data_IF_849719264705
#
_entry.id   IF_849719264705
#
_cell.length_a   1.000
_cell.length_b   1.000
_cell.length_c   1.000
_cell.angle_alpha   90.00
_cell.angle_beta   90.00
_cell.angle_gamma   90.00
#
_symmetry.space_group_name_H-M   'P 1'
#
loop_
_entity.id
_entity.type
_entity.pdbx_description
1 polymer ?
#
# COMPACT_ATOMS: atom_id res chain seq x y z
N UNK A 1 21.80 -25.83 14.49
CA UNK A 1 21.72 -26.50 13.57
C UNK A 1 20.29 -26.55 13.43
N UNK A 2 20.23 -25.20 12.13
CA UNK A 2 18.92 -24.29 12.10
C UNK A 2 17.81 -25.32 11.61
N UNK A 3 16.83 -25.03 12.59
CA UNK A 3 15.70 -25.38 12.02
C UNK A 3 15.21 -25.25 10.85
N UNK A 4 14.82 -26.93 10.14
CA UNK A 4 14.03 -26.62 9.11
C UNK A 4 12.80 -25.49 8.50
N UNK A 5 12.71 -24.18 7.81
CA UNK A 5 11.87 -23.84 7.64
C UNK A 5 10.64 -24.60 7.88
N UNK A 6 9.15 -24.34 8.99
CA UNK A 6 8.08 -24.47 8.40
C UNK A 6 7.79 -24.50 6.83
N UNK A 7 7.01 -25.87 6.58
CA UNK A 7 6.31 -25.63 5.25
C UNK A 7 5.62 -24.71 5.13
N UNK A 8 5.82 -24.16 3.75
CA UNK A 8 4.98 -22.77 3.32
C UNK A 8 3.56 -23.67 3.20
N UNK A 9 2.81 -23.10 3.85
CA UNK A 9 1.15 -23.14 4.03
C UNK A 9 0.50 -22.31 2.97
N UNK A 10 0.08 -22.79 1.89
CA UNK A 10 -0.94 -22.04 1.23
C UNK A 10 -2.43 -21.84 1.56
N UNK A 11 -3.23 -20.79 2.23
CA UNK A 11 -4.00 -20.74 2.03
C UNK A 11 -5.41 -19.90 1.46
N UNK A 12 -6.33 -19.94 0.97
CA UNK A 12 -7.22 -19.51 -0.01
C UNK A 12 -7.67 -18.30 0.17
N UNK A 13 -7.54 -17.35 -0.56
CA UNK A 13 -7.31 -15.69 -0.21
C UNK A 13 -6.47 -14.98 0.73
N UNK A 14 -5.58 -15.91 0.67
CA UNK A 14 -4.31 -15.33 2.10
C UNK A 14 -2.86 -15.31 0.99
N UNK A 15 -2.33 -14.03 1.35
CA UNK A 15 -1.24 -14.44 0.86
C UNK A 15 0.25 -14.69 1.69
N UNK A 16 0.41 -14.56 2.55
CA UNK A 16 1.54 -15.02 3.67
C UNK A 16 1.57 -16.50 2.74
N UNK A 17 2.42 -17.14 3.02
CA UNK A 17 2.54 -18.62 2.97
C UNK A 17 4.05 -19.57 3.92
N UNK A 18 4.20 -18.21 4.38
CA UNK A 18 5.51 -18.59 5.57
C UNK A 18 4.95 -16.98 6.69
N UNK A 19 4.59 -18.40 8.19
CA UNK A 19 4.28 -17.18 9.36
C UNK A 19 5.10 -16.96 10.32
N UNK A 20 6.05 -16.31 9.98
CA UNK A 20 7.57 -15.74 11.16
C UNK A 20 6.72 -15.16 12.10
N UNK A 21 7.25 -15.73 13.72
CA UNK A 21 7.26 -15.55 15.21
C UNK A 21 7.38 -13.95 14.86
N UNK A 22 6.87 -13.21 16.01
CA UNK A 22 6.93 -11.97 16.32
C UNK A 22 8.35 -11.50 16.85
N UNK A 23 9.70 -10.69 15.92
CA UNK A 23 10.98 -10.58 16.13
C UNK A 23 11.14 -9.80 17.62
N UNK A 24 10.35 -9.68 18.50
CA UNK A 24 10.16 -8.98 19.62
C UNK A 24 10.00 -9.72 21.02
N UNK A 25 9.28 -11.25 20.53
CA UNK A 25 8.87 -12.14 21.33
C UNK A 25 9.55 -12.55 21.92
N UNK A 26 9.70 -12.80 23.36
CA UNK A 26 10.96 -13.66 24.28
C UNK A 26 11.30 -15.04 23.84
N UNK A 27 9.92 -15.67 23.30
CA UNK A 27 9.85 -17.15 23.44
C UNK A 27 8.62 -17.19 22.31
N UNK A 28 9.65 -18.04 21.47
CA UNK A 28 8.08 -18.75 20.64
C UNK A 28 8.12 -19.62 20.64
N UNK A 29 6.54 -20.29 20.11
CA UNK A 29 5.81 -21.65 20.24
C UNK A 29 6.10 -22.27 18.42
N UNK A 30 6.28 -23.54 18.94
CA UNK A 30 6.32 -23.95 17.38
C UNK A 30 5.27 -25.34 17.32
N UNK A 31 4.43 -25.70 16.62
CA UNK A 31 3.49 -26.41 16.72
C UNK A 31 3.79 -27.46 15.92
N UNK A 32 4.23 -28.90 16.48
CA UNK A 32 4.87 -30.10 16.28
C UNK A 32 3.02 -31.11 16.46
N UNK A 33 3.44 -31.87 15.44
CA UNK A 33 2.41 -33.24 15.15
C UNK A 33 2.83 -34.42 16.08
N UNK A 34 1.90 -34.32 17.31
CA UNK A 34 1.91 -35.03 18.44
C UNK A 34 1.65 -37.03 18.36
N UNK A 35 1.24 -36.81 16.65
CA UNK A 35 0.75 -38.31 16.77
C UNK A 35 -1.03 -38.18 17.21
N UNK A 36 -1.35 -37.39 17.36
CA UNK A 36 -2.68 -37.45 17.88
C UNK A 36 -3.68 -36.99 16.86
N UNK A 37 -4.73 -37.71 16.52
CA UNK A 37 -5.98 -37.02 16.02
C UNK A 37 -6.35 -35.64 15.84
N UNK A 38 -6.19 -35.16 14.97
CA UNK A 38 -6.42 -33.22 14.70
C UNK A 38 -7.91 -33.55 13.93
N UNK A 39 -9.21 -32.45 13.99
CA UNK A 39 -9.56 -32.11 12.84
C UNK A 39 -9.23 -31.31 11.52
N UNK A 40 -9.49 -32.06 11.03
CA UNK A 40 -8.90 -30.79 9.67
C UNK A 40 -9.04 -29.43 9.53
N UNK A 41 -7.93 -28.88 9.74
CA UNK A 41 -7.71 -27.11 9.72
C UNK A 41 -8.96 -26.37 9.08
N UNK A 42 -9.55 -25.51 9.02
CA UNK A 42 -10.60 -25.32 8.19
C UNK A 42 -9.58 -24.22 7.08
N UNK A 43 -10.11 -24.99 5.58
CA UNK A 43 -9.59 -24.12 4.46
C UNK A 43 -9.21 -22.32 4.48
N UNK A 44 -10.07 -21.65 5.10
CA UNK A 44 -10.51 -20.17 5.38
C UNK A 44 -9.89 -19.90 6.89
N UNK A 45 -9.21 -19.14 7.10
CA UNK A 45 -8.92 -18.34 7.74
C UNK A 45 -9.60 -17.06 8.30
N UNK A 46 -10.96 -16.72 8.85
CA UNK A 46 -11.50 -15.74 8.94
C UNK A 46 -10.68 -14.31 9.69
N UNK A 47 -11.46 -13.59 9.23
CA UNK A 47 -10.34 -11.66 9.49
C UNK A 47 -11.57 -11.52 10.79
N UNK A 48 -10.24 -10.87 11.98
CA UNK A 48 -10.78 -10.68 13.07
C UNK A 48 -10.22 -8.68 13.21
N UNK A 49 -10.98 -7.96 13.61
CA UNK A 49 -10.73 -6.52 13.88
C UNK A 49 -11.31 -6.41 14.92
N UNK A 50 -9.98 -5.70 15.63
CA UNK A 50 -10.08 -5.13 16.58
C UNK A 50 -9.94 -3.33 16.53
N UNK A 51 -10.88 -2.84 17.58
CA UNK A 51 -11.02 -1.33 17.55
C UNK A 51 -10.01 -0.52 18.64
N UNK A 52 -9.22 0.45 18.06
CA UNK A 52 -8.24 1.25 19.03
C UNK A 52 -8.30 2.30 18.79
N UNK A 53 -8.84 3.18 20.18
CA UNK A 53 -8.89 4.60 20.27
C UNK A 53 -7.49 5.00 19.40
N UNK A 54 -7.67 6.35 18.71
CA UNK A 54 -6.40 6.46 18.45
C UNK A 54 -5.66 7.55 19.46
N UNK A 55 -4.79 8.15 19.15
CA UNK A 55 -3.89 9.15 20.20
C UNK A 55 -3.83 10.49 19.72
N UNK A 56 -3.70 10.18 17.98
CA UNK A 56 -3.51 11.53 16.96
C UNK A 56 -3.76 10.70 15.49
N UNK A 57 -4.40 11.73 15.12
CA UNK A 57 -4.87 11.32 13.42
C UNK A 57 -3.31 10.95 12.54
N UNK A 58 -2.79 12.15 12.67
CA UNK A 58 -1.85 12.52 11.72
C UNK A 58 -0.04 11.69 12.16
N UNK A 59 0.49 11.02 11.38
CA UNK A 59 1.82 10.20 11.59
C UNK A 59 3.16 11.11 10.65
N UNK A 60 4.05 11.38 11.16
CA UNK A 60 5.03 12.12 10.55
C UNK A 60 5.99 11.46 9.96
N UNK A 61 7.22 12.12 8.74
CA UNK A 61 7.86 11.55 8.80
C UNK A 61 9.15 12.78 7.72
N UNK A 62 10.21 12.39 7.96
CA UNK A 62 11.09 13.18 7.67
C UNK A 62 12.29 12.37 6.38
N UNK A 63 11.64 11.48 5.31
CA UNK A 63 12.41 11.15 4.38
C UNK A 63 12.56 12.38 3.06
N UNK A 64 13.60 12.19 2.73
CA UNK A 64 13.85 12.77 1.35
C UNK A 64 13.30 12.26 0.55
N UNK A 65 13.20 11.04 0.24
CA UNK A 65 12.73 9.99 -0.77
C UNK A 65 11.21 10.34 -1.03
N UNK A 66 10.71 10.73 0.03
CA UNK A 66 8.74 11.14 -0.34
C UNK A 66 8.25 12.58 -0.32
N UNK A 67 7.27 13.11 -0.98
CA UNK A 67 7.47 14.15 -1.25
C UNK A 67 6.08 14.49 -0.47
N UNK A 68 6.53 13.63 0.72
CA UNK A 68 5.00 13.97 1.65
C UNK A 68 5.63 14.17 3.08
N UNK A 69 5.66 14.91 4.28
CA UNK A 69 5.79 15.12 5.35
C UNK A 69 4.77 14.15 6.37
N UNK A 70 3.62 14.03 6.28
CA UNK A 70 2.53 13.70 6.61
C UNK A 70 1.59 12.88 6.25
N UNK A 71 1.27 11.72 6.94
CA UNK A 71 0.39 10.79 6.10
C UNK A 71 -0.79 10.09 7.56
N UNK A 72 -1.90 9.58 6.91
CA UNK A 72 -2.82 9.39 7.89
C UNK A 72 -3.58 7.70 7.37
N UNK A 73 -3.75 6.81 8.09
CA UNK A 73 -3.79 5.50 7.81
C UNK A 73 -4.72 4.85 9.01
N UNK A 74 -6.43 4.54 8.73
CA UNK A 74 -7.51 4.68 8.81
C UNK A 74 -7.36 3.06 9.53
N UNK A 75 -6.41 2.23 9.24
CA UNK A 75 -6.40 1.08 9.77
C UNK A 75 -4.75 0.28 9.93
N UNK A 76 -5.02 -0.92 10.90
CA UNK A 76 -3.25 -1.28 10.90
C UNK A 76 -3.57 -2.54 10.54
N UNK A 77 -2.53 -3.18 9.02
CA UNK A 77 -2.86 -4.20 8.69
C UNK A 77 -3.32 -4.11 7.42
N UNK A 78 -3.34 -5.25 6.64
CA UNK A 78 -4.38 -4.98 4.87
C UNK A 78 -5.00 -6.25 4.53
N UNK A 79 -5.92 -6.38 4.32
CA UNK A 79 -6.86 -7.55 3.97
C UNK A 79 -6.59 -8.18 2.57
N UNK A 80 -6.05 -6.64 1.56
CA UNK A 80 -5.42 -7.11 0.81
C UNK A 80 -3.99 -8.45 0.37
N UNK A 81 -3.28 -8.64 1.71
CA UNK A 81 -2.64 -9.57 1.57
C UNK A 81 -1.62 -9.34 0.78
N UNK A 82 -0.84 -8.49 0.44
CA UNK A 82 -0.13 -8.38 -0.66
C UNK A 82 1.37 -9.26 0.32
N UNK A 83 1.80 -9.96 -0.48
CA UNK A 83 2.87 -10.63 0.28
C UNK A 83 4.62 -9.60 0.20
N UNK A 84 4.39 -9.31 -0.90
CA UNK A 84 5.73 -8.40 -0.46
C UNK A 84 5.44 -6.97 0.36
N UNK A 85 4.68 -7.07 0.77
CA UNK A 85 4.32 -5.47 1.62
C UNK A 85 5.31 -4.87 2.85
N UNK A 86 5.70 -4.23 2.25
CA UNK A 86 6.93 -3.16 3.11
C UNK A 86 5.88 -3.08 4.56
N UNK A 87 4.94 -2.75 4.60
CA UNK A 87 4.01 -2.77 5.94
C UNK A 87 4.13 -4.06 6.83
N UNK A 88 3.81 -5.20 6.59
CA UNK A 88 4.37 -6.29 7.05
C UNK A 88 5.02 -5.98 8.54
N UNK A 89 6.18 -5.90 8.73
CA UNK A 89 6.60 -5.74 9.99
C UNK A 89 6.01 -4.81 10.71
N UNK A 90 5.67 -4.16 10.44
CA UNK A 90 4.49 -3.05 11.34
C UNK A 90 3.93 -3.96 12.48
N UNK A 91 3.40 -5.34 12.27
CA UNK A 91 2.45 -6.10 13.09
C UNK A 91 3.65 -6.82 14.11
N UNK A 92 4.91 -6.58 13.89
CA UNK A 92 5.42 -7.61 15.00
C UNK A 92 5.45 -6.02 16.89
N UNK A 93 5.33 -4.80 16.77
CA UNK A 93 4.99 -4.03 17.44
C UNK A 93 3.36 -4.10 17.84
N UNK A 94 2.57 -5.03 17.37
CA UNK A 94 1.68 -5.23 18.43
C UNK A 94 1.47 -6.69 18.90
N UNK A 95 2.35 -7.22 19.14
CA UNK A 95 2.97 -8.67 19.33
C UNK A 95 1.76 -9.79 18.61
N UNK A 96 2.03 -9.56 16.81
CA UNK A 96 1.04 -10.15 15.99
C UNK A 96 2.76 -10.44 14.94
N UNK A 97 2.23 -11.35 14.07
CA UNK A 97 3.11 -12.37 13.23
C UNK A 97 2.56 -11.35 12.38
N UNK A 98 4.18 -10.85 11.64
CA UNK A 98 3.88 -9.74 10.56
C UNK A 98 3.53 -11.38 8.92
N UNK A 99 3.48 -12.04 9.25
CA UNK A 99 3.08 -12.77 8.41
C UNK A 99 1.32 -13.22 8.20
N UNK A 100 0.91 -14.08 8.77
CA UNK A 100 -0.99 -14.35 8.16
C UNK A 100 -1.81 -13.34 9.25
N UNK A 101 -0.95 -12.80 10.42
CA UNK A 101 -1.59 -12.10 11.26
C UNK A 101 -1.74 -10.03 11.02
N UNK A 102 -1.04 -9.69 9.97
CA UNK A 102 -1.16 -8.79 9.25
C UNK A 102 -2.37 -8.61 8.39
N UNK A 103 -3.00 -9.59 8.02
CA UNK A 103 -3.43 -9.88 6.31
C UNK A 103 -5.33 -10.52 7.51
N UNK A 104 -5.09 -11.12 8.66
CA UNK A 104 -6.21 -11.96 9.34
C UNK A 104 -6.18 -10.83 10.74
N UNK A 105 -5.23 -10.30 11.44
CA UNK A 105 -5.82 -9.86 12.92
C UNK A 105 -6.02 -8.04 12.57
N UNK A 106 -6.76 -6.92 12.14
CA UNK A 106 -6.56 -5.79 11.98
C UNK A 106 -7.08 -5.09 12.85
N UNK A 107 -6.71 -3.68 13.13
CA UNK A 107 -7.19 -2.69 13.94
C UNK A 107 -7.58 -1.79 13.16
N UNK A 108 -9.25 -1.47 13.88
CA UNK A 108 -9.81 0.01 12.96
C UNK A 108 -9.57 1.15 13.95
N UNK A 109 -8.63 1.97 13.52
CA UNK A 109 -8.55 3.03 14.19
C UNK A 109 -9.55 3.97 14.78
N UNK A 110 -10.50 3.95 15.94
CA UNK A 110 -11.47 5.14 16.18
C UNK A 110 -10.92 6.42 16.32
N UNK A 111 -11.77 7.35 17.15
CA UNK A 111 -11.12 8.61 16.85
C UNK A 111 -10.61 9.71 15.94
N UNK A 112 -10.81 9.09 14.71
CA UNK A 112 -9.45 9.70 13.22
C UNK A 112 -10.05 10.95 13.23
N UNK A 113 -10.88 10.91 12.89
CA UNK A 113 -11.43 12.39 12.51
C UNK A 113 -11.56 13.49 13.73
N UNK A 114 -11.93 13.30 14.85
CA UNK A 114 -12.58 14.49 16.41
C UNK A 114 -10.68 14.20 16.12
N UNK A 115 -9.88 13.74 16.09
CA UNK A 115 -8.29 13.88 16.44
C UNK A 115 -7.83 14.95 14.98
N UNK A 116 -7.87 14.09 13.81
CA UNK A 116 -7.87 15.50 12.70
C UNK A 116 -8.32 16.55 13.07
N UNK A 117 -9.44 16.66 13.16
CA UNK A 117 -10.36 18.02 13.36
C UNK A 117 -9.41 18.94 14.73
N UNK A 118 -8.86 18.14 15.49
CA UNK A 118 -8.29 19.22 16.75
C UNK A 118 -6.52 19.57 15.79
N UNK A 119 -6.14 18.49 15.13
CA UNK A 119 -4.53 18.63 14.83
C UNK A 119 -4.95 19.68 13.68
N UNK A 120 -5.90 19.80 12.96
CA UNK A 120 -5.65 20.59 11.96
C UNK A 120 -6.28 22.55 12.26
N UNK A 121 -6.70 21.80 13.63
CA UNK A 121 -7.34 23.68 13.91
C UNK A 121 -5.74 24.27 15.23
N UNK A 122 -4.94 23.39 15.28
CA UNK A 122 -3.74 23.99 15.69
C UNK A 122 -3.41 25.11 15.29
N UNK A 123 -3.50 26.62 15.56
CA UNK A 123 -2.74 27.87 15.61
C UNK A 123 -1.26 28.07 14.35
N UNK A 124 -0.62 27.07 14.63
CA UNK A 124 0.64 26.95 14.07
C UNK A 124 0.67 25.90 12.85
N UNK A 125 -0.45 25.40 12.19
CA UNK A 125 -0.86 24.49 11.63
C UNK A 125 -0.45 25.01 10.10
N UNK A 126 0.28 24.28 9.51
CA UNK A 126 0.66 24.22 8.13
C UNK A 126 0.18 23.70 7.10
N UNK A 127 -0.83 23.81 6.47
CA UNK A 127 -1.44 22.97 5.14
C UNK A 127 -0.15 22.84 4.29
N UNK A 128 -0.38 21.29 4.33
CA UNK A 128 0.60 20.48 3.39
C UNK A 128 -0.33 19.25 3.00
N UNK A 129 -0.15 18.76 1.56
CA UNK A 129 -0.63 17.73 1.14
C UNK A 129 -0.75 16.31 2.24
N UNK A 130 -2.08 15.94 3.05
CA UNK A 130 -1.97 14.59 3.98
C UNK A 130 -1.23 13.04 2.53
N UNK A 131 -0.76 12.22 3.00
CA UNK A 131 -0.73 10.75 2.17
C UNK A 131 -1.52 9.88 2.86
N UNK A 132 -2.68 9.80 2.44
CA UNK A 132 -3.83 8.43 2.87
C UNK A 132 -3.08 7.11 2.13
N UNK A 133 -3.12 6.11 3.09
CA UNK A 133 -2.90 4.50 2.82
C UNK A 133 -0.83 4.81 2.40
N UNK A 134 -0.34 5.72 3.27
CA UNK A 134 1.29 5.19 3.39
C UNK A 134 1.56 3.75 3.96
N UNK A 135 0.67 2.86 5.07
CA UNK A 135 0.66 2.00 5.80
C UNK A 135 -0.02 0.97 5.33
N UNK A 136 -1.42 0.88 5.01
CA UNK A 136 -2.09 0.17 4.86
C UNK A 136 -2.71 0.57 3.72
N UNK A 137 -4.20 0.16 3.10
CA UNK A 137 -4.75 0.47 2.10
C UNK A 137 -6.28 1.05 2.27
N UNK A 138 -6.31 2.28 2.41
CA UNK A 138 -8.19 3.26 3.20
C UNK A 138 -9.31 2.55 2.50
N UNK A 139 -8.91 1.68 1.39
CA UNK A 139 -9.87 1.25 0.86
C UNK A 139 -10.25 -0.47 0.55
N UNK A 140 -9.30 -0.68 1.71
CA UNK A 140 -9.29 -2.46 1.78
C UNK A 140 -11.15 -2.47 2.43
N UNK A 141 -11.58 -3.61 1.96
CA UNK A 141 -12.64 -4.48 2.28
C UNK A 141 -13.70 -3.74 3.38
N UNK A 142 -12.75 -3.72 4.77
CA UNK A 142 -13.17 -3.72 6.02
C UNK A 142 -13.94 -1.88 6.20
N UNK A 143 -13.39 -0.85 5.10
CA UNK A 143 -13.27 -0.05 4.94
C UNK A 143 -15.49 0.52 4.36
N UNK A 144 -15.94 -0.40 3.85
CA UNK A 144 -17.07 -0.89 3.29
C UNK A 144 -18.41 -0.40 4.68
N UNK A 145 -17.67 -1.16 5.88
CA UNK A 145 -18.36 -1.47 6.79
C UNK A 145 -17.94 -0.33 7.83
N UNK A 146 -16.82 0.00 8.08
CA UNK A 146 -15.95 1.75 9.01
C UNK A 146 -16.15 3.15 8.08
N UNK A 147 -16.40 2.93 6.92
CA UNK A 147 -16.24 4.27 6.06
C UNK A 147 -15.41 5.39 7.18
N UNK A 148 -14.48 4.97 7.41
CA UNK A 148 -13.26 5.97 8.23
C UNK A 148 -12.99 6.93 7.04
N UNK A 149 -12.56 6.03 6.01
CA UNK A 149 -12.04 6.99 5.06
C UNK A 149 -12.82 8.24 4.25
N UNK A 150 -14.06 7.42 4.27
CA UNK A 150 -15.38 8.65 3.75
C UNK A 150 -15.39 10.09 4.78
N UNK A 151 -15.68 9.51 5.98
CA UNK A 151 -15.28 10.89 6.93
C UNK A 151 -14.42 11.40 7.30
N UNK A 152 -13.33 11.27 6.73
CA UNK A 152 -11.78 11.82 6.40
C UNK A 152 -11.84 12.79 5.34
N UNK A 153 -12.45 12.09 4.04
CA UNK A 153 -12.67 12.80 2.92
C UNK A 153 -13.70 14.37 3.10
N UNK A 154 -14.44 13.62 4.48
CA UNK A 154 -15.78 15.03 4.12
C UNK A 154 -14.98 16.00 4.80
N UNK A 155 -14.28 15.77 6.09
CA UNK A 155 -13.68 17.05 6.70
C UNK A 155 -12.62 17.40 5.97
N UNK A 156 -11.85 16.28 5.31
CA UNK A 156 -10.60 17.43 4.07
C UNK A 156 -11.29 18.34 3.01
N UNK A 157 -12.16 17.83 2.82
CA UNK A 157 -13.12 18.75 1.57
C UNK A 157 -13.70 20.03 2.71
N UNK A 158 -14.57 19.83 3.62
CA UNK A 158 -14.60 21.13 4.24
C UNK A 158 -13.68 21.77 4.87
N UNK A 159 -12.57 21.59 5.51
CA UNK A 159 -11.64 22.27 5.44
C UNK A 159 -10.70 22.77 4.09
N UNK A 160 -11.17 22.42 2.85
CA UNK A 160 -9.72 22.82 1.75
C UNK A 160 -9.03 22.34 1.92
N UNK A 161 -8.16 21.40 2.51
CA UNK A 161 -7.35 20.44 2.60
C UNK A 161 -6.78 19.53 1.94
N UNK A 162 -5.48 19.50 1.04
CA UNK A 162 -5.06 18.36 0.22
C UNK A 162 -4.69 17.04 0.53
N UNK A 163 -5.07 16.46 -0.30
CA UNK A 163 -4.58 14.66 -0.05
C UNK A 163 -4.55 14.18 -1.13
N UNK A 164 -3.13 13.24 -1.32
CA UNK A 164 -3.33 12.06 -1.84
C UNK A 164 -3.60 10.69 -1.64
N UNK A 165 -4.16 9.84 -2.49
CA UNK A 165 -4.72 8.70 -1.95
C UNK A 165 -4.03 7.51 -2.85
N UNK A 166 -3.44 6.33 -2.01
CA UNK A 166 -3.25 5.19 -2.77
C UNK A 166 -4.05 4.31 -2.52
N UNK A 167 -4.38 3.11 -3.28
CA UNK A 167 -5.43 2.26 -3.08
C UNK A 167 -5.09 1.28 -4.65
N UNK A 168 -5.58 -0.25 -4.17
CA UNK A 168 -5.86 -1.49 -5.22
C UNK A 168 -6.91 -2.11 -4.92
N UNK A 169 -8.03 -0.77 -4.71
CA UNK A 169 -9.44 -1.18 -4.34
C UNK A 169 -10.14 -0.38 -4.97
N UNK A 170 -11.06 -1.31 -5.71
CA UNK A 170 -12.30 -0.81 -6.54
C UNK A 170 -13.64 0.24 -5.63
N UNK A 171 -13.62 0.17 -4.57
CA UNK A 171 -14.59 0.30 -2.82
C UNK A 171 -13.91 2.37 -3.31
N UNK A 172 -13.13 2.83 -3.59
CA UNK A 172 -12.70 3.95 -4.28
C UNK A 172 -14.09 4.91 -4.88
N UNK A 173 -14.78 3.74 -6.10
CA UNK A 173 -15.52 4.24 -6.23
C UNK A 173 -17.05 5.11 -5.71
N UNK A 174 -17.31 4.35 -4.49
CA UNK A 174 -18.33 4.81 -3.60
C UNK A 174 -18.14 6.03 -3.45
N UNK A 175 -16.45 6.68 -3.14
CA UNK A 175 -16.82 8.43 -2.79
C UNK A 175 -16.52 9.13 -3.96
N UNK A 176 -16.99 8.70 -4.89
CA UNK A 176 -16.91 9.63 -6.67
C UNK A 176 -17.04 11.20 -6.00
N UNK A 177 -18.20 11.37 -5.33
CA UNK A 177 -18.95 11.97 -5.28
C UNK A 177 -18.00 13.64 -4.66
N UNK A 178 -17.40 12.95 -3.69
CA UNK A 178 -16.39 13.78 -2.23
C UNK A 178 -15.03 13.83 -3.43
N UNK A 179 -14.34 12.54 -4.19
CA UNK A 179 -13.41 13.10 -5.07
C UNK A 179 -13.38 13.99 -5.97
N UNK A 180 -14.56 13.95 -6.53
CA UNK A 180 -14.69 14.88 -7.93
C UNK A 180 -15.01 16.58 -7.11
N UNK A 181 -15.62 16.26 -6.19
CA UNK A 181 -15.75 18.28 -5.18
C UNK A 181 -14.42 18.92 -5.19
N UNK A 182 -13.63 17.67 -4.73
CA UNK A 182 -12.03 17.68 -4.35
C UNK A 182 -11.40 18.13 -5.08
N UNK A 183 -11.74 17.74 -6.77
CA UNK A 183 -11.00 17.58 -7.45
C UNK A 183 -10.97 19.05 -8.47
N UNK A 184 -12.36 19.83 -8.09
CA UNK A 184 -12.74 20.64 -8.79
C UNK A 184 -11.42 22.25 -7.90
N UNK A 185 -11.38 21.92 -6.72
CA UNK A 185 -10.82 22.69 -5.81
C UNK A 185 -9.32 22.64 -5.98
N UNK A 186 -9.21 21.14 -6.76
CA UNK A 186 -7.30 21.00 -6.80
C UNK A 186 -6.74 20.18 -5.66
N UNK A 187 -7.19 19.60 -4.42
CA UNK A 187 -7.41 19.20 -3.22
C UNK A 187 -6.83 17.45 -3.35
N UNK A 188 -7.55 17.32 -4.08
CA UNK A 188 -7.05 15.59 -4.44
C UNK A 188 -6.46 15.06 -5.65
N UNK A 189 -5.32 13.97 -5.44
CA UNK A 189 -4.79 13.25 -6.38
C UNK A 189 -5.07 11.89 -6.20
N UNK A 190 -5.55 10.68 -7.06
CA UNK A 190 -5.45 9.47 -6.63
C UNK A 190 -4.56 9.02 -7.10
N UNK A 191 -3.67 7.82 -6.69
CA UNK A 191 -2.83 6.99 -7.31
C UNK A 191 -3.10 5.34 -7.40
N UNK A 192 -3.52 4.59 -8.22
CA UNK A 192 -3.97 3.50 -8.20
C UNK A 192 -2.85 2.40 -8.15
N UNK A 193 -2.30 1.61 -7.65
CA UNK A 193 -1.59 0.26 -7.56
C UNK A 193 -1.44 -0.60 -8.87
N UNK A 194 -0.88 -0.92 -9.82
CA UNK A 194 -1.13 -1.72 -10.93
C UNK A 194 0.45 -2.30 -11.18
N UNK A 195 0.67 -3.53 -10.11
CA UNK A 195 1.81 -4.39 -10.35
C UNK A 195 1.82 -4.99 -11.62
N UNK A 196 0.69 -5.72 -12.07
CA UNK A 196 1.01 -6.70 -13.38
C UNK A 196 -0.51 -6.79 -13.87
N UNK A 197 -0.71 -7.17 -15.02
CA UNK A 197 -1.86 -7.25 -15.85
C UNK A 197 -2.36 -8.96 -15.92
N UNK A 198 -1.51 -9.86 -15.26
CA UNK A 198 -1.86 -11.52 -15.34
C UNK A 198 -2.69 -11.40 -14.15
N UNK A 199 -3.41 -12.04 -13.79
CA UNK A 199 -4.75 -12.15 -13.26
C UNK A 199 -4.50 -13.58 -12.29
N UNK A 200 -3.07 -14.56 -13.23
CA UNK A 200 -2.78 -15.62 -12.22
C UNK A 200 -1.38 -15.10 -11.44
N UNK A 201 -0.72 -14.23 -11.61
CA UNK A 201 0.46 -13.74 -10.69
C UNK A 201 -0.64 -12.80 -9.73
N UNK A 202 -1.26 -11.96 -10.19
CA UNK A 202 -2.43 -10.85 -9.04
C UNK A 202 -2.98 -11.76 -8.02
N UNK A 203 -3.32 -13.00 -8.84
CA UNK A 203 -4.19 -14.14 -7.75
C UNK A 203 -3.62 -14.70 -6.26
N UNK A 204 -1.78 -14.59 -6.63
CA UNK A 204 -1.02 -15.14 -5.14
C UNK A 204 -0.24 -14.23 -4.88
N UNK A 205 -0.01 -13.01 -5.40
CA UNK A 205 1.26 -12.19 -4.92
C UNK A 205 -0.10 -10.95 -4.21
N UNK A 206 -1.57 -10.68 -4.48
CA UNK A 206 -2.11 -9.68 -4.22
C UNK A 206 -3.34 -10.10 -4.10
N UNK A 207 -4.09 -11.57 -3.24
CA UNK A 207 -5.31 -12.16 -3.38
C UNK A 207 -6.62 -11.42 -3.36
N UNK A 208 -6.74 -10.85 -2.07
CA UNK A 208 -7.66 -9.95 -2.63
C UNK A 208 -7.37 -8.36 -2.35
N UNK A 209 -7.05 -7.96 -3.22
CA UNK A 209 -6.89 -6.95 -3.45
C UNK A 209 -7.92 -7.27 -4.99
N UNK A 210 -8.32 -5.94 -5.79
CA UNK A 210 -8.86 -5.81 -6.79
C UNK A 210 -8.13 -6.48 -8.15
N UNK A 211 -8.80 -6.78 -9.07
CA UNK A 211 -7.82 -7.49 -10.67
C UNK A 211 -7.70 -6.31 -10.95
N UNK A 212 -6.56 -6.70 -12.08
CA UNK A 212 -5.76 -5.76 -12.93
C UNK A 212 -6.79 -4.87 -13.68
N UNK A 213 -8.04 -5.59 -14.44
CA UNK A 213 -8.67 -4.74 -15.35
C UNK A 213 -10.12 -4.24 -14.39
N UNK A 214 -10.01 -4.90 -13.19
CA UNK A 214 -10.85 -3.59 -11.98
C UNK A 214 -10.32 -2.49 -11.97
N UNK A 215 -8.70 -2.26 -11.61
CA UNK A 215 -8.00 -1.48 -11.12
C UNK A 215 -8.00 -0.44 -12.68
N UNK A 216 -7.86 -0.93 -13.68
CA UNK A 216 -8.27 -0.16 -15.06
C UNK A 216 -9.43 0.74 -15.28
N UNK A 217 -10.62 0.01 -14.82
CA UNK A 217 -11.57 0.48 -14.78
C UNK A 217 -11.67 1.81 -13.88
N UNK A 218 -11.41 1.79 -12.45
CA UNK A 218 -11.09 2.52 -11.34
C UNK A 218 -10.17 3.54 -12.01
N UNK A 219 -9.38 3.29 -12.66
CA UNK A 219 -8.45 4.92 -13.15
C UNK A 219 -9.46 4.95 -14.51
N UNK A 220 -10.21 4.63 -14.93
CA UNK A 220 -11.06 5.50 -16.18
C UNK A 220 -12.16 6.24 -15.63
N UNK A 221 -13.35 5.36 -14.50
CA UNK A 221 -14.19 5.98 -13.72
C UNK A 221 -13.66 7.51 -13.16
N UNK A 222 -12.17 7.70 -12.78
CA UNK A 222 -12.02 8.10 -11.92
C UNK A 222 -11.67 9.53 -12.84
N UNK A 223 -10.89 9.09 -14.37
CA UNK A 223 -10.94 10.54 -14.83
C UNK A 223 -11.47 10.79 -15.80
N UNK A 224 -12.81 10.26 -15.61
CA UNK A 224 -14.28 9.99 -16.35
C UNK A 224 -14.86 11.28 -15.41
N UNK A 225 -14.58 11.14 -14.15
CA UNK A 225 -14.99 12.33 -13.23
C UNK A 225 -14.21 13.34 -13.19
N UNK A 226 -13.37 13.81 -14.07
CA UNK A 226 -12.12 14.67 -13.38
C UNK A 226 -11.24 14.84 -12.51
N UNK A 227 -11.11 13.19 -12.05
CA UNK A 227 -10.28 13.23 -10.36
C UNK A 227 -9.16 13.00 -11.22
N UNK A 228 -7.69 13.75 -10.99
CA UNK A 228 -6.67 13.36 -11.48
C UNK A 228 -6.15 12.02 -10.99
N UNK A 229 -6.18 11.13 -11.90
CA UNK A 229 -5.48 10.08 -11.40
C UNK A 229 -4.17 9.39 -12.24
N UNK A 230 -3.70 8.70 -11.41
CA UNK A 230 -1.99 8.11 -11.91
C UNK A 230 -2.03 7.20 -11.59
N UNK A 231 -1.08 6.42 -11.89
CA UNK A 231 -0.77 5.10 -11.56
C UNK A 231 0.50 4.75 -10.65
N UNK A 232 0.59 3.64 -9.66
CA UNK A 232 1.97 3.01 -9.59
C UNK A 232 2.52 2.02 -10.06
N UNK A 233 3.42 1.78 -10.51
CA UNK A 233 3.71 0.41 -11.31
C UNK A 233 4.56 0.36 -10.27
N UNK A 234 4.05 -0.52 -9.10
CA UNK A 234 4.78 -0.73 -7.63
C UNK A 234 4.30 -2.09 -7.17
N UNK A 235 5.08 -3.08 -6.79
CA UNK A 235 7.00 -3.15 -7.06
C UNK A 235 6.71 -3.64 -8.86
N UNK A 236 8.05 -3.41 -8.82
CA UNK A 236 8.89 -4.01 -10.03
C UNK A 236 9.58 -4.95 -9.46
N UNK A 237 9.28 -6.49 -9.80
CA UNK A 237 9.91 -7.58 -9.29
C UNK A 237 10.90 -7.69 -11.02
N UNK A 238 12.39 -7.46 -10.59
CA UNK A 238 12.87 -8.17 -11.77
C UNK A 238 12.80 -9.75 -11.78
N UNK A 239 12.77 -10.21 -13.01
CA UNK A 239 12.36 -11.64 -13.72
C UNK A 239 10.91 -12.18 -13.13
N UNK A 240 9.75 -10.91 -12.85
CA UNK A 240 8.28 -11.55 -12.36
C UNK A 240 7.30 -10.48 -13.11
N UNK A 241 7.89 -9.22 -12.81
CA UNK A 241 6.79 -8.34 -13.35
C UNK A 241 7.60 -6.95 -13.98
N UNK A 242 8.57 -6.95 -14.07
CA UNK A 242 9.10 -6.21 -15.11
C UNK A 242 9.51 -6.38 -16.45
N UNK A 243 9.10 -7.46 -16.89
CA UNK A 243 8.68 -7.47 -17.86
C UNK A 243 7.34 -6.65 -18.87
N UNK A 244 6.21 -6.04 -17.95
CA UNK A 244 5.19 -5.81 -18.42
C UNK A 244 5.42 -4.55 -18.30
N UNK A 245 6.51 -3.74 -17.74
CA UNK A 245 6.24 -2.01 -17.40
C UNK A 245 6.06 -1.60 -18.61
N UNK A 246 6.22 -1.65 -20.12
CA UNK A 246 5.22 -1.03 -21.18
C UNK A 246 4.23 -1.14 -21.43
N UNK A 247 3.81 -2.33 -21.10
CA UNK A 247 2.21 -2.63 -20.85
C UNK A 247 1.24 -2.00 -20.31
N UNK A 248 1.63 -2.30 -18.68
CA UNK A 248 0.80 -1.63 -17.65
C UNK A 248 0.96 0.46 -18.02
N UNK A 249 2.11 0.67 -18.70
CA UNK A 249 2.02 2.32 -18.89
C UNK A 249 1.31 2.26 -20.01
N UNK A 250 1.04 1.55 -21.45
CA UNK A 250 0.10 1.45 -22.35
C UNK A 250 -1.18 1.56 -21.38
N UNK A 251 -1.55 0.72 -21.19
CA UNK A 251 -2.89 0.42 -20.50
C UNK A 251 -3.20 1.02 -19.48
N UNK A 252 -2.45 1.84 -18.74
CA UNK A 252 -2.71 3.09 -17.38
C UNK A 252 -3.04 4.11 -18.51
N UNK A 253 -1.80 4.31 -19.47
CA UNK A 253 -2.32 5.71 -20.04
C UNK A 253 -3.66 5.56 -20.82
N UNK A 254 -4.31 4.76 -21.56
CA UNK A 254 -5.27 4.29 -22.24
C UNK A 254 -6.67 4.37 -21.32
N UNK A 255 -6.83 4.43 -20.17
CA UNK A 255 -7.54 4.55 -19.23
C UNK A 255 -7.39 5.48 -18.54
N UNK A 256 -6.62 6.49 -18.75
CA UNK A 256 -7.04 8.02 -18.18
C UNK A 256 -6.11 8.57 -17.06
N UNK A 257 -4.67 7.79 -17.04
CA UNK A 257 -4.04 7.98 -16.04
C UNK A 257 -3.04 8.97 -16.67
N UNK A 258 -2.45 9.97 -15.85
CA UNK A 258 -1.73 11.17 -16.04
C UNK A 258 -0.59 11.22 -15.52
N UNK A 259 -0.19 10.75 -14.55
CA UNK A 259 0.92 10.31 -13.90
C UNK A 259 1.78 9.14 -13.50
N UNK A 260 2.90 8.70 -13.65
CA UNK A 260 3.52 6.80 -13.29
C UNK A 260 4.19 7.10 -12.71
N UNK A 261 4.52 6.37 -11.48
CA UNK A 261 5.59 6.37 -10.88
C UNK A 261 5.79 4.82 -10.70
N UNK A 262 7.10 4.29 -10.61
CA UNK A 262 7.42 3.01 -9.87
C UNK A 262 8.34 2.74 -9.05
N UNK A 263 8.55 1.88 -8.39
CA UNK A 263 8.85 1.15 -7.15
C UNK A 263 9.48 -0.25 -7.63
N UNK A 264 10.77 -0.22 -7.12
CA UNK A 264 11.85 -1.88 -7.12
C UNK A 264 10.72 -2.39 -5.88
N UNK A 265 11.32 -3.38 -5.79
CA UNK A 265 10.49 -4.48 -4.39
C UNK A 265 11.39 -3.89 -3.46
N UNK A 266 10.73 -4.03 -2.62
CA UNK A 266 10.94 -3.99 -0.81
C UNK A 266 11.21 -4.83 -0.20
N UNK A 267 12.12 -5.91 0.85
CA UNK A 267 11.87 -6.89 1.74
C UNK A 267 12.77 -6.37 2.91
N UNK A 268 12.08 -5.79 3.44
CA UNK A 268 12.83 -5.44 4.88
C UNK A 268 12.45 -7.04 5.75
N UNK A 269 13.10 -6.50 6.70
CA UNK A 269 12.34 -7.66 8.03
C UNK A 269 12.04 -9.29 7.11
N UNK A 270 11.20 -9.17 8.07
CA UNK A 270 10.76 -10.48 7.37
C UNK A 270 9.78 -10.91 6.27
N UNK A 271 9.87 -9.88 5.25
CA UNK A 271 9.10 -9.65 4.17
C UNK A 271 10.33 -10.32 3.28
N UNK A 272 11.84 -10.33 3.41
CA UNK A 272 12.45 -11.38 2.73
C UNK A 272 12.74 -13.05 2.64
N UNK A 273 12.20 -13.04 3.82
CA UNK A 273 12.14 -14.91 3.84
C UNK A 273 11.00 -14.99 3.54
N UNK A 274 9.70 -14.56 4.06
CA UNK A 274 8.04 -14.72 3.34
C UNK A 274 7.77 -14.78 2.33
N UNK A 275 8.36 -13.52 1.55
CA UNK A 275 9.00 -13.71 -0.47
C UNK A 275 9.50 -14.79 -0.52
N UNK A 276 10.77 -15.21 -0.20
CA UNK A 276 11.37 -16.16 -0.84
C UNK A 276 10.89 -17.59 -0.15
N UNK A 277 9.61 -17.86 0.74
CA UNK A 277 8.82 -19.16 0.85
C UNK A 277 7.68 -18.66 -0.37
N UNK A 278 7.09 -17.55 -0.37
CA UNK A 278 6.04 -17.25 -1.47
C UNK A 278 6.62 -18.64 -2.85
N UNK A 279 8.27 -17.75 -3.38
CA UNK A 279 8.67 -17.61 -4.59
C UNK A 279 8.73 -19.45 -4.64
N UNK A 280 9.00 -20.05 -3.79
CA UNK A 280 9.32 -21.22 -3.59
C UNK A 280 7.90 -21.92 -3.42
N UNK A 281 6.70 -21.81 -2.84
CA UNK A 281 5.31 -22.30 -3.44
C UNK A 281 4.78 -22.19 -4.30
N UNK A 282 4.94 -21.08 -5.22
CA UNK A 282 4.61 -20.63 -6.31
C UNK A 282 4.87 -20.50 -8.04
N UNK A 283 6.42 -20.13 -7.74
CA UNK A 283 7.42 -20.17 -8.61
C UNK A 283 8.67 -20.96 -8.65
N UNK A 284 8.47 -21.70 -7.88
CA UNK A 284 9.89 -22.62 -7.82
C UNK A 284 11.46 -22.33 -8.77
N UNK A 285 10.54 -22.82 -10.07
CA UNK A 285 11.54 -22.38 -11.24
C UNK A 285 12.63 -21.43 -11.12
N UNK A 286 11.55 -20.22 -10.87
CA UNK A 286 11.95 -18.82 -10.85
C UNK A 286 12.93 -18.45 -9.33
N UNK A 287 12.05 -18.92 -7.71
CA UNK A 287 12.92 -18.74 -7.24
C UNK A 287 14.24 -18.06 -6.83
N UNK A 288 14.68 -18.87 -7.17
CA UNK A 288 16.83 -18.32 -7.29
C UNK A 288 17.07 -17.27 -7.86
N UNK A 289 16.36 -17.12 -9.18
CA UNK A 289 16.91 -16.33 -10.23
C UNK A 289 16.46 -15.09 -9.84
N UNK A 290 14.82 -14.92 -9.11
CA UNK A 290 13.96 -13.24 -8.95
C UNK A 290 15.03 -13.18 -7.70
N UNK A 291 15.52 -14.05 -7.01
CA UNK A 291 15.91 -13.37 -5.46
C UNK A 291 17.60 -13.08 -6.07
N UNK A 292 18.16 -13.55 -7.18
CA UNK A 292 19.98 -13.05 -7.30
C UNK A 292 19.47 -11.61 -8.01
N UNK A 293 18.38 -11.46 -9.08
CA UNK A 293 18.13 -10.15 -9.86
C UNK A 293 17.78 -9.10 -9.12
N UNK A 294 17.26 -9.30 -7.73
CA UNK A 294 16.68 -9.03 -6.31
C UNK A 294 18.16 -8.07 -5.76
N UNK A 295 18.91 -8.72 -5.20
CA UNK A 295 20.56 -8.99 -4.80
C UNK A 295 21.77 -8.19 -5.49
N UNK A 296 21.17 -8.21 -6.92
CA UNK A 296 22.10 -7.70 -7.90
C UNK A 296 21.33 -6.14 -8.02
N UNK A 297 19.88 -5.86 -7.85
CA UNK A 297 20.13 -4.52 -7.86
C UNK A 297 19.78 -3.86 -6.29
N UNK A 298 20.67 -4.14 -5.67
CA UNK A 298 20.77 -4.37 -4.02
C UNK A 298 22.15 -4.44 -3.50
N UNK A 299 23.23 -4.44 -4.39
CA UNK A 299 24.73 -4.59 -3.86
C UNK A 299 25.05 -5.73 -2.96
N UNK A 300 24.30 -7.37 -3.41
CA UNK A 300 24.05 -8.12 -2.33
C UNK A 300 23.28 -8.50 -1.95
N UNK A 301 22.23 -7.93 -0.96
CA UNK A 301 21.67 -7.91 -0.12
C UNK A 301 20.15 -7.87 -1.02
N UNK A 302 20.01 -8.74 0.13
CA UNK A 302 18.00 -8.49 -0.25
C UNK A 302 17.35 -7.24 0.12
N UNK A 303 17.53 -6.44 0.86
CA UNK A 303 16.67 -5.11 0.88
C UNK A 303 17.86 -4.10 1.43
N UNK A 304 17.95 -3.12 0.84
CA UNK A 304 18.41 -1.75 1.35
C UNK A 304 17.55 -0.51 1.83
N UNK A 305 17.99 -0.49 3.05
CA UNK A 305 17.06 0.77 3.65
C UNK A 305 17.82 1.82 3.32
N UNK A 306 18.85 2.30 2.81
CA UNK A 306 19.52 3.86 2.36
C UNK A 306 18.49 5.05 1.94
N UNK A 307 18.31 5.77 2.04
CA UNK A 307 17.60 6.96 1.40
C UNK A 307 18.15 6.94 -0.04
N UNK A 308 17.27 7.57 -1.09
CA UNK A 308 17.70 7.73 -2.98
C UNK A 308 17.73 6.42 -3.31
N UNK A 309 18.18 5.42 -2.21
CA UNK A 309 18.58 3.87 -3.06
C UNK A 309 17.32 3.08 -3.01
N UNK A 310 16.90 2.92 -1.57
CA UNK A 310 15.74 1.86 -1.45
C UNK A 310 14.44 1.71 -2.29
N UNK A 311 14.45 2.75 -2.81
CA UNK A 311 12.76 2.82 -3.71
C UNK A 311 13.13 2.38 -5.32
N UNK A 312 14.53 2.46 -5.72
CA UNK A 312 14.97 2.77 -6.92
C UNK A 312 16.53 1.44 -7.36
N UNK A 313 16.77 0.80 -6.53
CA UNK A 313 17.95 0.34 -6.51
C UNK A 313 18.73 0.58 -7.47
N UNK A 314 19.77 -0.19 -7.70
CA UNK A 314 21.58 0.64 -7.93
C UNK A 314 22.18 -1.22 -8.72
N UNK A 315 22.80 -0.26 -10.14
CA UNK A 315 23.41 -1.64 -10.63
C UNK A 315 22.84 -1.79 -11.98
N UNK A 316 23.55 -2.78 -12.77
CA UNK A 316 22.91 -2.50 -14.34
C UNK A 316 21.55 -3.05 -14.54
N UNK A 317 20.85 -3.92 -13.52
CA UNK A 317 19.38 -4.22 -13.63
C UNK A 317 18.43 -3.14 -13.45
N UNK A 318 18.75 -2.36 -12.33
CA UNK A 318 17.86 -1.52 -11.46
C UNK A 318 17.88 -0.15 -13.05
N UNK A 319 19.26 0.40 -13.59
CA UNK A 319 19.39 1.45 -14.50
C UNK A 319 18.67 0.72 -15.94
N UNK A 320 18.27 -0.47 -15.92
CA UNK A 320 17.87 -0.89 -17.10
C UNK A 320 16.62 -0.80 -17.18
N UNK A 321 15.65 -1.23 -15.57
CA UNK A 321 14.29 -0.79 -15.37
C UNK A 321 13.77 0.54 -15.47
N UNK A 322 14.99 1.72 -14.96
CA UNK A 322 14.52 2.94 -14.92
C UNK A 322 14.66 3.42 -16.15
N UNK A 323 15.29 3.30 -17.27
CA UNK A 323 15.57 3.09 -18.63
C UNK A 323 14.32 2.92 -19.06
N UNK A 324 14.14 1.95 -19.08
CA UNK A 324 12.24 1.14 -19.71
C UNK A 324 11.45 1.96 -19.34
N UNK A 325 11.57 2.25 -18.39
CA UNK A 325 10.19 3.41 -17.38
C UNK A 325 10.21 4.67 -17.99
N UNK A 326 11.45 5.19 -18.37
CA UNK A 326 11.37 6.52 -18.25
C UNK A 326 11.24 6.47 -20.15
N UNK A 327 11.40 5.79 -20.23
CA UNK A 327 11.31 5.43 -22.16
C UNK A 327 9.52 5.55 -22.38
N UNK A 328 9.15 4.31 -21.53
CA UNK A 328 8.22 4.34 -21.92
C UNK A 328 6.90 5.21 -21.29
N UNK A 329 7.23 5.88 -20.27
CA UNK A 329 6.84 7.17 -19.23
C UNK A 329 6.51 8.12 -20.84
N UNK A 330 7.43 8.12 -21.31
CA UNK A 330 7.58 9.36 -22.57
C UNK A 330 6.75 9.21 -23.30
N UNK A 331 6.72 7.45 -23.86
CA UNK A 331 6.21 7.04 -25.55
C UNK A 331 4.19 7.15 -25.17
N UNK A 332 3.94 7.24 -23.64
CA UNK A 332 2.52 7.06 -23.11
C UNK A 332 2.41 8.72 -23.03
N UNK A 333 3.22 9.85 -22.85
CA UNK A 333 2.97 10.95 -22.23
C UNK A 333 2.68 11.08 -20.99
N UNK A 334 3.62 10.26 -19.89
CA UNK A 334 3.14 10.33 -18.51
C UNK A 334 3.92 11.83 -18.17
N UNK A 335 3.09 12.22 -17.39
CA UNK A 335 3.67 13.51 -16.40
C UNK A 335 4.39 13.36 -15.50
N UNK A 336 5.34 14.29 -15.38
CA UNK A 336 5.87 14.35 -13.93
C UNK A 336 4.86 14.49 -12.70
N UNK A 337 4.92 13.98 -11.59
CA UNK A 337 4.32 14.52 -10.35
C UNK A 337 3.83 15.46 -9.77
N UNK A 338 5.32 16.53 -10.22
CA UNK A 338 5.45 17.72 -9.78
C UNK A 338 4.55 18.66 -10.68
N UNK A 339 3.94 18.19 -11.99
CA UNK A 339 3.79 19.46 -12.70
C UNK A 339 2.00 19.85 -12.54
N UNK A 340 1.48 19.30 -11.41
CA UNK A 340 -0.07 19.15 -10.83
C UNK A 340 0.05 19.37 -9.64
N UNK A 341 0.43 20.29 -8.79
CA UNK A 341 0.48 20.82 -7.52
C UNK A 341 -0.25 21.28 -6.98
N UNK A 342 -1.24 20.24 -5.82
CA UNK A 342 -2.44 20.54 -5.03
C UNK A 342 -2.75 21.55 -4.14
N UNK A 343 -3.66 22.17 -4.16
CA UNK A 343 -3.95 23.23 -3.94
C UNK A 343 -3.79 23.75 -2.42
N UNK A 344 -3.25 24.38 -1.48
CA UNK A 344 -2.65 24.24 -0.09
C UNK A 344 -3.20 26.17 -0.05
N UNK A 345 -3.29 26.82 -0.57
CA UNK A 345 -4.00 28.23 -0.18
C UNK A 345 -5.26 28.62 0.08
N UNK A 346 -5.79 27.54 -0.10
CA UNK A 346 -7.43 27.99 0.19
C UNK A 346 -7.76 27.06 1.86
N UNK A 347 -6.98 26.70 2.51
CA UNK A 347 -7.03 25.78 3.72
C UNK A 347 -7.92 26.76 4.49
N UNK A 348 -8.81 26.24 5.49
CA UNK A 348 -9.88 26.36 5.88
C UNK A 348 -9.46 25.59 7.50
N UNK A 349 -8.95 26.53 8.41
CA UNK A 349 -8.92 25.51 9.97
C UNK A 349 -10.63 25.30 10.36
N UNK A 350 -11.02 23.69 10.59
CA UNK A 350 -12.27 23.37 11.72
C UNK A 350 -12.63 24.47 12.64
N UNK A 351 -13.78 25.23 12.49
CA UNK A 351 -14.06 26.09 13.61
C UNK A 351 -14.48 25.83 15.00
N UNK A 352 -13.92 26.58 15.83
CA UNK A 352 -13.96 25.96 17.41
C UNK A 352 -15.30 25.91 17.37
N UNK A 353 -15.91 25.18 18.22
CA UNK A 353 -17.22 25.50 18.64
C UNK A 353 -17.40 27.14 19.20
N UNK A 354 -16.31 27.09 20.25
CA UNK A 354 -16.63 28.62 20.16
C UNK A 354 -16.72 29.83 19.66
N UNK A 355 -16.99 30.04 17.99
CA UNK A 355 -17.11 30.86 17.30
C UNK A 355 -19.07 30.97 16.77
N UNK A 356 -19.82 30.17 17.59
CA UNK A 356 -21.18 30.16 16.74
C UNK A 356 -21.50 31.00 18.20
N UNK A 357 -20.90 31.98 18.86
CA UNK A 357 -21.20 33.04 20.03
C UNK A 357 -20.73 34.54 19.67
N UNK A 358 -20.36 34.71 18.68
CA UNK A 358 -19.67 35.98 18.49
C UNK A 358 -20.56 36.60 17.28
#
# INVERSE_FOLDING_TARGET
MASSPSSATVYKGRGATYDPHNRFAPTCSVVEDDGWWHEEATASLATEVREEASKSALSWNRSPDLPFDRSLNPYRGCEHGCIYCYARPSHAYWDLSPGLDFETRLIARTGLVEHLTDELSHPHYVCRPINLSGNTDCYQPLEAKYQTTRRLLELLLACRHPVTLVTKSTLILRDLDLLAEMAEHRLVRVFVSLTSLDANLKRTLEPRAASPQARLKVIRELNTAGIPVGTLVSPIIPGLTDHEIERILEAASRAGARTATWMLLRLPHEVAPMFEAWLQAHYPERAIKVMSLIRQCRSGKNYDAQFGTRFRGEGVFADLIAQRFHRASRQWNMQPRTEQGLNTRDFRPPRAQGDLFI
#
